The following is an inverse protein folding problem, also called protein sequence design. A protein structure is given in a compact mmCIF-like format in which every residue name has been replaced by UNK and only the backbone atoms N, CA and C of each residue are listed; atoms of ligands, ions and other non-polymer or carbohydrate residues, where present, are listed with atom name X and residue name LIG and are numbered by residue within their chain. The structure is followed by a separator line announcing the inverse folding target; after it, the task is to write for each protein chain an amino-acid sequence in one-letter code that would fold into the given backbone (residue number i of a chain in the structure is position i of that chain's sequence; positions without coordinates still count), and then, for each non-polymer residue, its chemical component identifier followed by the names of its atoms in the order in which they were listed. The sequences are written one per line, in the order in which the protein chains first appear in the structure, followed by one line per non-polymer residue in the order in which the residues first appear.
data_IF_338940817675
#
_entry.id   IF_338940817675
#
_cell.length_a   1.000
_cell.length_b   1.000
_cell.length_c   1.000
_cell.angle_alpha   90.00
_cell.angle_beta   90.00
_cell.angle_gamma   90.00
#
_symmetry.space_group_name_H-M   'P 1'
#
loop_
_entity.id
_entity.type
_entity.pdbx_description
1 polymer ?
#
# COMPACT_ATOMS: atom_id res chain seq x y z
N UNK A 1 -6.41 20.40 5.29
CA UNK A 1 -4.91 19.98 6.07
C UNK A 1 -3.74 20.36 4.42
N UNK A 2 -2.64 20.95 5.73
CA UNK A 2 -1.81 20.80 4.64
C UNK A 2 -0.78 19.73 4.54
N UNK A 3 -0.51 19.15 2.94
CA UNK A 3 -0.15 18.18 2.39
C UNK A 3 0.86 17.37 3.30
N UNK A 4 2.37 17.80 3.96
CA UNK A 4 2.75 17.81 4.67
C UNK A 4 1.94 16.88 6.07
N UNK A 5 1.04 17.76 6.66
CA UNK A 5 0.61 17.07 7.84
C UNK A 5 -0.17 15.70 7.70
N UNK A 6 -0.78 15.62 6.61
CA UNK A 6 -1.44 14.58 6.15
C UNK A 6 -0.32 13.31 5.66
N UNK A 7 1.08 13.83 5.06
CA UNK A 7 2.07 12.91 4.82
C UNK A 7 2.44 12.26 6.28
N UNK A 8 2.69 12.95 6.99
CA UNK A 8 3.01 12.13 8.64
C UNK A 8 2.09 11.60 9.43
N UNK A 9 0.82 11.95 9.41
CA UNK A 9 -0.01 11.33 9.94
C UNK A 9 0.11 9.79 9.02
N UNK A 10 -0.02 9.86 7.87
CA UNK A 10 -0.21 8.76 7.20
C UNK A 10 0.76 7.93 7.29
N UNK A 11 1.86 8.13 7.61
CA UNK A 11 3.13 7.25 7.58
C UNK A 11 3.35 6.49 8.79
N UNK A 12 2.59 7.40 10.22
CA UNK A 12 2.91 7.03 12.12
C UNK A 12 1.76 6.46 12.20
N UNK A 13 0.68 7.05 12.18
CA UNK A 13 -0.54 7.53 12.58
C UNK A 13 -1.78 6.39 12.07
N UNK A 14 -2.04 6.64 10.90
CA UNK A 14 -2.74 6.31 9.78
C UNK A 14 -1.88 5.19 9.25
N UNK A 15 -0.98 4.41 9.77
CA UNK A 15 -0.34 3.10 9.33
C UNK A 15 -0.83 2.15 8.66
N UNK A 16 -0.95 1.77 7.24
CA UNK A 16 -1.93 0.65 7.08
C UNK A 16 -1.06 -0.42 7.17
N UNK A 17 -0.27 -0.85 7.87
CA UNK A 17 0.01 -2.59 8.26
C UNK A 17 -0.18 -2.60 9.55
N UNK A 18 0.66 -1.49 10.85
CA UNK A 18 -0.05 -1.44 11.85
C UNK A 18 -1.41 -0.80 12.88
N UNK A 19 -1.72 -0.05 12.23
CA UNK A 19 -3.57 0.50 12.54
C UNK A 19 -4.08 -0.50 11.84
N UNK A 20 -3.95 -0.51 10.65
CA UNK A 20 -5.17 -1.08 9.85
C UNK A 20 -4.78 -2.75 9.62
N UNK A 21 -4.04 -2.95 9.90
CA UNK A 21 -3.38 -4.60 9.29
C UNK A 21 -3.67 -4.70 7.95
N UNK A 22 -3.28 -4.12 6.73
CA UNK A 22 -3.59 -4.57 5.32
C UNK A 22 -2.33 -4.57 4.65
N UNK A 23 -2.32 -5.55 3.98
CA UNK A 23 -1.15 -5.93 2.76
C UNK A 23 -0.17 -6.44 3.86
N UNK A 24 -0.21 -7.57 5.11
CA UNK A 24 -0.26 -8.66 5.80
C UNK A 24 0.46 -9.93 4.82
N UNK A 25 0.02 -10.19 3.45
CA UNK A 25 0.82 -11.10 2.44
C UNK A 25 2.15 -10.97 2.48
N UNK A 26 2.24 -10.16 1.87
CA UNK A 26 3.69 -9.86 0.64
C UNK A 26 4.40 -9.40 1.99
N UNK A 27 3.96 -8.54 3.13
CA UNK A 27 5.03 -7.82 4.26
C UNK A 27 5.41 -9.49 5.17
N UNK A 28 4.61 -10.45 5.08
CA UNK A 28 5.39 -11.41 6.14
C UNK A 28 5.81 -12.47 5.30
N UNK A 29 5.78 -12.60 3.77
CA UNK A 29 6.52 -13.47 3.19
C UNK A 29 8.06 -13.21 2.65
N UNK A 30 7.85 -11.88 2.81
CA UNK A 30 9.39 -10.82 1.82
C UNK A 30 9.98 -10.31 2.54
N UNK A 31 9.42 -10.32 4.00
CA UNK A 31 10.60 -9.99 5.12
C UNK A 31 11.89 -10.84 5.34
N UNK A 32 12.58 -11.32 4.75
CA UNK A 32 13.74 -12.52 5.22
C UNK A 32 14.82 -11.38 5.15
N UNK A 33 15.20 -10.94 3.88
CA UNK A 33 16.39 -9.56 3.82
C UNK A 33 15.95 -8.54 3.67
N UNK A 34 16.72 -7.52 4.20
CA UNK A 34 16.47 -5.97 4.06
C UNK A 34 16.52 -5.60 2.48
N UNK A 35 17.57 -5.88 1.33
CA UNK A 35 17.82 -6.09 -0.30
C UNK A 35 16.48 -6.28 -0.71
N UNK A 36 15.75 -7.75 -0.82
CA UNK A 36 14.64 -7.35 -0.77
C UNK A 36 13.24 -7.02 -0.48
N UNK A 37 13.22 -6.85 0.69
CA UNK A 37 12.04 -6.46 1.23
C UNK A 37 12.09 -4.68 0.97
N UNK A 38 13.34 -3.95 0.61
CA UNK A 38 13.44 -2.65 0.49
C UNK A 38 12.96 -2.14 -1.40
N UNK A 39 13.32 -3.57 -2.36
CA UNK A 39 13.07 -3.95 -3.49
C UNK A 39 11.66 -3.41 -3.62
N UNK A 40 10.69 -4.21 -2.41
CA UNK A 40 9.73 -5.27 -2.91
C UNK A 40 8.60 -3.60 -2.19
N UNK A 41 8.85 -2.73 -1.19
CA UNK A 41 8.25 -1.79 -0.86
C UNK A 41 8.55 -0.37 -1.38
N UNK A 42 9.84 -0.26 -2.47
CA UNK A 42 9.51 0.86 -3.30
C UNK A 42 8.41 0.95 -4.35
N UNK A 43 8.67 -0.65 -4.69
CA UNK A 43 7.60 -1.05 -5.68
C UNK A 43 6.16 -0.52 -5.18
N UNK A 44 5.57 -1.09 -4.24
CA UNK A 44 4.30 -0.62 -3.43
C UNK A 44 4.15 0.69 -3.45
N UNK A 45 5.18 1.20 -3.03
CA UNK A 45 4.88 2.79 -2.78
C UNK A 45 4.69 3.29 -4.15
N UNK A 46 5.45 2.73 -5.22
CA UNK A 46 5.80 3.82 -6.89
C UNK A 46 4.27 3.13 -7.31
N UNK A 47 3.70 1.78 -7.13
CA UNK A 47 2.06 1.61 -7.37
C UNK A 47 1.06 2.64 -6.74
N UNK A 48 1.20 2.78 -5.20
CA UNK A 48 0.31 3.84 -4.54
C UNK A 48 0.13 5.13 -5.11
N UNK A 49 1.45 5.66 -5.35
CA UNK A 49 1.71 6.89 -5.85
C UNK A 49 1.64 7.44 -6.92
N UNK A 50 1.36 6.28 -8.09
CA UNK A 50 0.44 6.33 -8.82
C UNK A 50 -0.85 6.15 -9.28
N UNK A 51 -1.58 5.31 -9.26
CA UNK A 51 -2.86 4.44 -8.62
C UNK A 51 -3.95 5.27 -8.24
N UNK A 52 -2.93 5.91 -7.00
CA UNK A 52 -3.96 7.07 -6.13
C UNK A 52 -4.58 8.07 -6.68
N UNK A 53 -3.39 8.93 -7.28
CA UNK A 53 -3.99 10.01 -7.71
C UNK A 53 -4.86 10.10 -9.21
N UNK A 54 -5.04 8.86 -9.95
CA UNK A 54 -5.61 8.32 -11.14
C UNK A 54 -7.02 7.44 -10.82
N UNK A 55 -7.27 6.82 -9.36
CA UNK A 55 -8.33 6.53 -8.90
C UNK A 55 -9.42 7.64 -8.64
N UNK A 56 -8.34 8.42 -8.05
CA UNK A 56 -9.06 10.21 -7.63
C UNK A 56 -9.45 10.47 -8.75
N UNK A 57 -8.94 10.71 -10.01
CA UNK A 57 -9.25 11.52 -10.81
C UNK A 57 -10.95 10.76 -11.43
N UNK A 58 -10.47 9.41 -11.61
CA UNK A 58 -11.79 8.34 -12.40
C UNK A 58 -12.53 8.36 -11.27
N UNK A 59 -12.92 8.67 -9.95
CA UNK A 59 -13.99 8.63 -8.93
C UNK A 59 -14.95 9.65 -8.97
N UNK A 60 -13.73 10.74 -9.06
CA UNK A 60 -14.56 12.56 -9.23
C UNK A 60 -14.99 12.76 -10.90
N UNK A 61 -14.51 12.26 -11.80
CA UNK A 61 -15.26 12.55 -13.57
C UNK A 61 -15.91 11.27 -14.09
N UNK A 62 -15.65 10.58 -13.34
CA UNK A 62 -16.49 9.01 -14.11
C UNK A 62 -17.64 8.25 -13.03
N UNK A 63 -17.27 7.93 -11.78
CA UNK A 63 -17.94 7.23 -10.95
C UNK A 63 -18.90 8.24 -9.66
N UNK A 64 -18.40 9.43 -9.54
CA UNK A 64 -19.62 10.34 -8.86
C UNK A 64 -20.65 9.92 -9.28
N UNK A 65 -22.05 10.02 -8.17
CA UNK A 65 -23.24 10.84 -8.43
C UNK A 65 -22.87 12.13 -9.45
N UNK A 66 -23.56 11.75 -10.61
CA UNK A 66 -24.00 13.18 -11.62
C UNK A 66 -22.27 14.04 -12.02
N UNK A 67 -21.25 13.03 -12.21
CA UNK A 67 -19.72 13.32 -12.72
C UNK A 67 -20.22 13.38 -14.32
N UNK A 68 -21.08 12.52 -14.67
CA UNK A 68 -20.95 12.07 -16.31
C UNK A 68 -21.89 13.80 -16.67
N UNK A 69 -22.01 14.54 -15.89
CA UNK A 69 -22.71 15.72 -16.12
C UNK A 69 -21.78 15.97 -17.77
N UNK A 70 -20.61 16.41 -18.00
CA UNK A 70 -19.65 16.71 -18.96
C UNK A 70 -20.04 16.04 -20.24
N UNK A 71 -20.65 14.70 -20.46
CA UNK A 71 -20.75 13.61 -21.56
C UNK A 71 -22.75 13.94 -21.49
N UNK A 72 -23.57 14.53 -21.02
CA UNK A 72 -25.14 15.22 -21.23
C UNK A 72 -25.96 14.93 -20.01
N UNK A 73 -26.88 15.93 -20.27
CA UNK A 73 -27.86 16.11 -18.73
C UNK A 73 -28.92 14.98 -18.78
N UNK A 74 -28.47 13.93 -19.30
CA UNK A 74 -29.51 12.75 -19.53
C UNK A 74 -28.87 11.48 -18.48
N UNK A 75 -27.50 11.62 -18.21
CA UNK A 75 -26.72 10.70 -17.46
C UNK A 75 -26.51 11.62 -16.00
N UNK A 76 -27.38 12.64 -15.23
CA UNK A 76 -26.79 12.98 -14.38
C UNK A 76 -26.98 12.23 -13.38
N UNK A 77 -28.25 11.15 -13.57
CA UNK A 77 -28.77 10.62 -12.41
C UNK A 77 -28.27 9.06 -12.58
N UNK A 78 -27.01 8.67 -13.18
CA UNK A 78 -26.52 7.48 -12.88
C UNK A 78 -25.23 7.33 -12.14
N UNK A 79 -25.69 6.34 -11.17
CA UNK A 79 -24.72 6.26 -10.17
C UNK A 79 -24.08 4.94 -10.41
N UNK A 80 -22.90 5.04 -10.80
CA UNK A 80 -21.91 3.72 -11.21
C UNK A 80 -20.92 3.68 -10.19
N UNK A 81 -21.10 3.73 -8.60
CA UNK A 81 -20.53 4.28 -7.84
C UNK A 81 -20.03 2.15 -7.72
N UNK A 82 -21.05 1.49 -7.72
CA UNK A 82 -21.15 -0.24 -7.72
C UNK A 82 -19.56 -0.85 -8.35
N UNK A 83 -19.70 -0.06 -9.88
CA UNK A 83 -18.22 -0.59 -10.26
C UNK A 83 -16.76 0.16 -9.93
N UNK A 84 -16.85 0.76 -9.10
CA UNK A 84 -16.02 1.30 -8.50
C UNK A 84 -14.39 0.63 -7.78
N UNK A 85 -14.92 -0.76 -7.56
CA UNK A 85 -13.83 -1.83 -6.46
C UNK A 85 -13.14 -2.31 -7.99
N UNK A 86 -13.93 -2.80 -9.10
CA UNK A 86 -13.44 -3.36 -10.27
C UNK A 86 -12.55 -2.55 -11.14
N UNK A 87 -12.84 -1.39 -11.38
CA UNK A 87 -12.22 -0.23 -11.97
C UNK A 87 -11.01 0.24 -11.35
N UNK A 88 -10.55 0.16 -9.89
CA UNK A 88 -9.61 0.52 -8.99
C UNK A 88 -8.52 -0.55 -8.85
N UNK A 89 -9.30 -2.20 -8.84
CA UNK A 89 -7.99 -3.34 -9.44
C UNK A 89 -7.66 -3.16 -10.82
N UNK A 90 -8.76 -2.68 -12.29
CA UNK A 90 -8.60 -2.83 -13.19
C UNK A 90 -6.97 -1.64 -13.38
N UNK A 91 -7.05 -0.74 -12.88
CA UNK A 91 -6.09 0.06 -12.93
C UNK A 91 -4.73 -0.45 -12.00
N UNK A 92 -4.88 -0.94 -10.62
CA UNK A 92 -3.92 -1.41 -10.16
C UNK A 92 -3.36 -2.48 -10.66
N UNK A 93 -4.10 -3.35 -11.85
CA UNK A 93 -3.33 -4.52 -12.32
C UNK A 93 -2.51 -4.02 -13.47
N UNK A 94 -3.11 -2.68 -14.16
CA UNK A 94 -1.99 -2.20 -15.33
C UNK A 94 -0.90 -1.93 -14.59
N UNK A 95 -1.20 -1.26 -13.75
CA UNK A 95 0.19 -0.70 -13.60
C UNK A 95 0.86 -1.70 -12.76
N UNK A 96 0.62 -2.62 -11.97
CA UNK A 96 1.70 -3.64 -12.01
C UNK A 96 2.18 -4.26 -12.91
N UNK A 97 1.48 -4.29 -13.58
CA UNK A 97 2.10 -5.00 -15.42
C UNK A 97 3.06 -4.32 -15.74
N UNK A 98 3.13 -3.44 -15.96
CA UNK A 98 3.86 -2.15 -16.05
C UNK A 98 5.25 -2.48 -15.22
N UNK A 99 5.17 -2.32 -13.51
CA UNK A 99 6.43 -2.62 -12.46
C UNK A 99 6.16 -3.99 -13.09
N UNK A 100 6.11 -4.88 -13.65
CA UNK A 100 6.83 -6.27 -13.35
C UNK A 100 7.61 -6.57 -14.73
N UNK A 101 7.11 -6.47 -15.84
CA UNK A 101 8.04 -5.59 -17.23
C UNK A 101 9.29 -4.54 -16.78
N UNK A 102 9.19 -3.36 -16.05
CA UNK A 102 10.18 -2.72 -15.75
C UNK A 102 11.51 -3.67 -14.94
N UNK A 103 10.95 -4.17 -13.66
CA UNK A 103 11.93 -4.91 -12.79
C UNK A 103 12.50 -5.79 -13.68
N UNK A 104 11.66 -6.84 -14.41
CA UNK A 104 12.55 -7.65 -14.99
C UNK A 104 13.15 -7.36 -16.23
N UNK A 105 13.34 -5.72 -16.55
CA UNK A 105 14.41 -5.15 -17.09
C UNK A 105 15.90 -4.57 -16.42
N UNK A 106 15.25 -3.89 -15.72
CA UNK A 106 16.35 -3.43 -14.88
C UNK A 106 17.02 -4.21 -13.64
N UNK A 107 16.38 -4.73 -13.18
CA UNK A 107 16.60 -5.63 -12.10
C UNK A 107 16.08 -7.41 -11.93
N UNK A 108 16.84 -8.26 -12.75
CA UNK A 108 16.74 -9.41 -12.82
C UNK A 108 17.09 -10.53 -11.56
N UNK A 109 17.92 -9.78 -10.80
CA UNK A 109 17.97 -10.44 -9.67
C UNK A 109 16.70 -10.36 -8.21
N UNK A 110 16.24 -9.13 -8.56
CA UNK A 110 15.03 -8.78 -7.22
C UNK A 110 14.07 -9.37 -8.10
N UNK A 111 13.63 -9.25 -9.43
CA UNK A 111 12.29 -10.32 -9.85
C UNK A 111 12.83 -11.77 -9.97
N UNK A 112 13.72 -12.52 -9.93
CA UNK A 112 14.06 -14.08 -9.53
C UNK A 112 13.97 -14.45 -7.47
N UNK A 113 14.27 -12.95 -6.89
CA UNK A 113 14.04 -13.46 -5.77
C UNK A 113 12.30 -13.47 -5.16
N UNK A 114 11.56 -12.27 -5.72
CA UNK A 114 9.74 -11.91 -5.65
C UNK A 114 9.06 -12.97 -6.07
N UNK A 115 9.40 -13.35 -7.61
CA UNK A 115 8.70 -14.36 -8.38
C UNK A 115 7.10 -14.09 -8.12
N UNK A 116 6.44 -15.19 -7.62
CA UNK A 116 4.74 -15.53 -7.47
C UNK A 116 4.21 -13.97 -7.16
N UNK A 117 5.52 -13.32 -6.11
CA UNK A 117 4.97 -12.25 -5.19
C UNK A 117 5.05 -11.09 -6.19
N UNK A 118 5.13 -10.92 -7.37
CA UNK A 118 5.25 -9.50 -7.94
C UNK A 118 3.63 -9.28 -8.63
N UNK A 119 2.88 -10.62 -9.65
CA UNK A 119 1.59 -10.33 -9.55
C UNK A 119 0.78 -10.06 -8.39
N UNK A 120 0.99 -10.64 -7.50
CA UNK A 120 0.71 -10.06 -5.71
C UNK A 120 0.01 -9.00 -5.23
N UNK A 121 1.25 -7.98 -6.20
CA UNK A 121 1.28 -6.72 -5.96
C UNK A 121 -0.27 -5.98 -6.13
N UNK A 122 -0.93 -6.78 -7.45
CA UNK A 122 -1.93 -6.23 -7.67
C UNK A 122 -3.60 -6.38 -6.57
N UNK A 123 -2.98 -7.58 -6.03
CA UNK A 123 -4.14 -7.86 -5.60
C UNK A 123 -3.68 -7.39 -3.81
N UNK A 124 -2.90 -6.53 -3.47
CA UNK A 124 -2.15 -5.85 -2.08
C UNK A 124 -3.48 -5.20 -1.55
N UNK A 125 -3.95 -6.03 -0.53
CA UNK A 125 -4.48 -4.77 0.45
C UNK A 125 -4.78 -3.22 0.98
N UNK A 126 -3.36 -3.20 1.03
CA UNK A 126 -2.71 -2.29 1.31
C UNK A 126 -3.10 -0.92 -0.04
N UNK A 127 -2.54 -1.29 -0.75
CA UNK A 127 -2.88 -0.56 -2.51
C UNK A 127 -4.30 -0.31 -2.53
N UNK A 128 -4.92 -1.13 -2.35
CA UNK A 128 -6.58 -1.39 -2.81
C UNK A 128 -6.98 -0.50 -1.52
N UNK A 129 -6.69 -0.83 -0.61
CA UNK A 129 -7.06 -0.23 1.07
C UNK A 129 -6.91 1.45 0.89
N UNK A 130 -5.58 1.98 0.09
CA UNK A 130 -5.15 3.23 0.28
C UNK A 130 -6.31 3.93 -0.92
N UNK A 131 -6.84 3.44 -2.06
CA UNK A 131 -8.07 3.83 -3.08
C UNK A 131 -9.29 3.82 -2.43
N UNK A 132 -9.56 2.69 -1.38
CA UNK A 132 -10.96 3.04 -0.76
C UNK A 132 -10.97 3.97 0.20
N UNK A 133 -10.12 3.73 0.82
CA UNK A 133 -9.42 5.24 1.92
C UNK A 133 -9.96 7.01 1.35
N UNK A 134 -8.98 7.02 -0.04
CA UNK A 134 -9.37 7.77 -0.54
C UNK A 134 -10.85 8.30 -1.12
N UNK A 135 -11.82 7.05 -1.07
CA UNK A 135 -13.02 7.41 -1.74
C UNK A 135 -13.39 7.80 -0.12
N UNK A 136 -13.64 7.13 0.70
CA UNK A 136 -14.47 7.50 2.40
C UNK A 136 -13.99 8.58 3.23
N UNK A 137 -12.43 9.10 2.69
CA UNK A 137 -12.25 10.14 3.27
C UNK A 137 -12.60 11.83 2.34
N UNK A 138 -13.00 11.83 1.07
CA UNK A 138 -13.35 12.50 0.21
C UNK A 138 -12.66 13.84 0.18
N UNK A 139 -11.38 13.26 -0.28
CA UNK A 139 -10.20 14.26 -0.75
C UNK A 139 -10.71 14.91 -1.57
N UNK A 140 -10.36 16.50 -1.41
CA UNK A 140 -10.67 17.51 -2.06
C UNK A 140 -9.98 17.62 -3.58
N UNK A 141 -8.86 17.26 -3.59
CA UNK A 141 -7.66 17.93 -4.31
C UNK A 141 -6.70 16.29 -4.71
N UNK A 142 -6.29 16.37 -5.81
CA UNK A 142 -5.38 15.08 -6.65
C UNK A 142 -3.92 15.27 -5.87
N UNK A 143 -3.71 16.36 -5.53
CA UNK A 143 -2.40 16.95 -4.56
C UNK A 143 -2.53 15.39 -3.33
N UNK A 144 -3.93 16.08 -2.29
CA UNK A 144 -4.04 15.34 -1.41
C UNK A 144 -4.18 14.07 -1.60
N UNK A 145 -4.49 13.39 -2.46
CA UNK A 145 -4.61 11.97 -3.06
C UNK A 145 -2.90 11.73 -3.21
N UNK A 146 -2.20 11.89 -4.17
CA UNK A 146 -0.98 11.86 -4.14
C UNK A 146 -0.45 12.04 -2.92
N UNK A 147 -0.14 13.17 -1.98
CA UNK A 147 0.40 13.03 -0.84
C UNK A 147 0.16 11.85 0.23
N UNK A 148 -1.47 11.49 0.27
CA UNK A 148 -1.37 10.73 1.16
C UNK A 148 -1.10 9.44 0.49
N UNK A 149 -0.83 9.10 -0.90
CA UNK A 149 -0.53 7.93 -1.64
C UNK A 149 1.15 7.67 -1.00
N UNK A 150 1.90 8.79 -1.33
CA UNK A 150 3.06 9.02 -1.07
C UNK A 150 3.67 8.57 0.45
N UNK A 151 2.71 8.86 1.37
CA UNK A 151 2.82 8.74 2.69
C UNK A 151 2.62 7.44 2.81
N UNK A 152 1.16 6.83 2.64
CA UNK A 152 1.05 5.66 3.17
C UNK A 152 1.62 4.39 2.12
N UNK A 153 2.55 4.53 1.62
CA UNK A 153 3.33 3.77 0.74
C UNK A 153 4.50 4.47 1.11
N UNK A 154 5.46 4.93 2.11
CA UNK A 154 6.58 5.30 2.85
C UNK A 154 6.33 4.89 4.26
N UNK A 155 5.03 4.65 5.04
CA UNK A 155 4.76 4.01 5.84
C UNK A 155 4.70 2.38 5.69
N UNK A 156 4.13 2.18 4.64
CA UNK A 156 4.64 0.72 4.42
C UNK A 156 6.51 0.01 4.05
N UNK A 157 6.73 0.84 3.68
CA UNK A 157 8.33 0.72 2.97
C UNK A 157 9.13 0.37 4.51
N UNK A 158 9.17 1.62 5.61
CA UNK A 158 9.26 1.69 6.87
C UNK A 158 8.91 0.76 7.66
N UNK A 159 7.84 -0.39 7.82
CA UNK A 159 7.67 -0.80 8.15
C UNK A 159 8.07 -2.45 7.67
N UNK A 160 8.02 -3.05 6.53
CA UNK A 160 8.99 -3.79 5.30
C UNK A 160 10.49 -3.80 6.11
N UNK A 161 10.85 -2.72 6.11
CA UNK A 161 12.28 -2.79 6.09
C UNK A 161 12.83 -2.84 7.37
N UNK A 162 11.61 -2.51 8.25
CA UNK A 162 12.31 -2.84 9.65
C UNK A 162 11.58 -4.30 10.16
N UNK A 163 11.35 -4.44 9.88
CA UNK A 163 10.75 -6.17 10.10
C UNK A 163 11.99 -7.37 9.05
N UNK A 164 12.54 -6.82 8.19
CA UNK A 164 13.58 -7.38 7.31
C UNK A 164 14.51 -6.83 8.15
N UNK A 165 15.22 -6.20 8.86
CA UNK A 165 16.43 -5.59 9.96
C UNK A 165 16.17 -6.41 10.48
N UNK A 166 14.90 -6.73 11.94
CA UNK A 166 14.88 -7.40 13.02
C UNK A 166 15.01 -9.58 12.55
N UNK A 167 14.48 -9.40 11.77
CA UNK A 167 14.68 -11.17 11.32
C UNK A 167 16.01 -11.49 10.36
N UNK A 168 16.41 -10.50 9.96
CA UNK A 168 18.52 -10.97 9.57
C UNK A 168 18.88 -10.99 10.82
N UNK A 169 18.93 -9.47 12.01
CA UNK A 169 19.26 -9.95 13.06
C UNK A 169 19.11 -10.92 14.14
N UNK A 170 17.47 -11.74 14.52
CA UNK A 170 17.42 -12.93 14.58
C UNK A 170 18.18 -14.48 14.17
N UNK A 171 18.21 -13.97 12.80
CA UNK A 171 18.99 -15.15 12.38
C UNK A 171 20.67 -15.76 12.72
N UNK A 172 20.79 -14.16 13.64
CA UNK A 172 21.91 -14.61 14.24
C UNK A 172 21.63 -14.97 16.07
N UNK A 173 20.71 -15.25 16.40
CA UNK A 173 19.98 -15.25 17.72
C UNK A 173 19.63 -17.09 17.65
N UNK A 174 19.49 -17.40 18.79
CA UNK A 174 18.86 -18.82 19.43
C UNK A 174 17.50 -18.95 19.44
N UNK A 175 17.00 -18.60 18.70
CA UNK A 175 15.52 -18.93 18.44
C UNK A 175 14.81 -20.57 18.26
N UNK A 176 13.88 -20.94 19.33
CA UNK A 176 13.30 -22.72 19.12
C UNK A 176 12.54 -22.90 18.02
N UNK A 177 13.28 -24.05 18.37
CA UNK A 177 13.23 -24.57 16.92
C UNK A 177 11.98 -24.86 15.98
N UNK A 178 10.64 -24.78 17.28
CA UNK A 178 9.41 -24.63 16.77
C UNK A 178 8.95 -23.15 16.07
N UNK A 179 9.31 -22.24 16.78
CA UNK A 179 8.98 -21.18 16.36
C UNK A 179 10.11 -20.49 14.79
N UNK A 180 11.07 -21.25 14.43
CA UNK A 180 11.12 -20.33 13.23
C UNK A 180 10.85 -20.37 12.26
N UNK A 181 11.01 -18.95 11.27
CA UNK A 181 10.17 -19.11 10.28
C UNK A 181 9.33 -18.23 10.38
N UNK A 182 7.48 -18.23 10.14
CA UNK A 182 6.50 -17.70 10.12
C UNK A 182 6.09 -17.44 11.76
N UNK A 183 6.64 -18.60 12.34
CA UNK A 183 6.14 -18.24 13.88
C UNK A 183 6.45 -17.08 14.59
N UNK A 184 7.78 -17.18 14.41
CA UNK A 184 8.49 -15.80 15.20
C UNK A 184 8.34 -14.26 14.26
N UNK A 185 7.73 -14.56 12.99
CA UNK A 185 7.57 -13.61 12.32
C UNK A 185 6.12 -12.80 12.76
N UNK A 186 5.12 -13.53 13.15
CA UNK A 186 3.71 -13.33 13.63
C UNK A 186 4.30 -12.31 14.96
N UNK A 187 4.89 -12.97 15.81
CA UNK A 187 5.19 -12.69 17.71
C UNK A 187 5.99 -11.24 17.25
N UNK A 188 6.87 -11.01 16.00
CA UNK A 188 7.50 -9.77 15.91
C UNK A 188 6.74 -8.77 15.58
N UNK A 189 5.58 -9.13 14.90
CA UNK A 189 5.00 -7.87 14.22
C UNK A 189 3.86 -8.14 14.58
N UNK A 190 3.69 -8.74 15.89
CA UNK A 190 2.53 -8.15 17.27
C UNK A 190 3.21 -6.97 17.55
N UNK A 191 4.89 -7.23 18.13
CA UNK A 191 5.58 -6.64 19.35
C UNK A 191 5.72 -5.20 18.61
N UNK A 192 5.92 -5.63 16.95
CA UNK A 192 6.18 -3.62 16.14
C UNK A 192 4.57 -3.53 16.31
N UNK A 193 3.50 -3.92 16.24
CA UNK A 193 1.99 -3.14 16.34
C UNK A 193 1.87 -2.65 17.88
N UNK A 194 2.04 -3.23 18.64
CA UNK A 194 2.12 -2.56 20.06
C UNK A 194 2.80 -1.45 20.16
N UNK A 195 4.08 -1.15 19.41
CA UNK A 195 5.19 -0.20 19.67
C UNK A 195 4.08 1.17 18.92
N UNK A 196 3.60 0.55 17.30
CA UNK A 196 3.15 1.48 16.98
C UNK A 196 1.57 2.14 17.52
N UNK A 197 0.83 1.48 18.60
CA UNK A 197 -0.37 1.98 19.30
C UNK A 197 0.31 3.20 19.79
N UNK A 198 1.36 3.70 20.17
CA UNK A 198 2.01 4.71 20.53
C UNK A 198 1.54 5.88 20.35
N UNK A 199 1.89 5.76 18.47
CA UNK A 199 1.15 7.00 17.83
C UNK A 199 0.10 7.18 17.76
N UNK A 200 -0.76 6.51 17.66
CA UNK A 200 -2.31 6.46 17.74
C UNK A 200 -3.12 7.26 18.62
N UNK A 201 -2.55 8.21 19.55
CA UNK A 201 -2.71 9.59 20.49
C UNK A 201 -2.04 10.74 19.93
N UNK A 202 -1.91 10.74 18.77
CA UNK A 202 -1.05 11.91 18.00
C UNK A 202 -1.91 12.45 17.42
N UNK A 203 -2.60 14.11 17.38
CA UNK A 203 -3.36 14.77 16.51
C UNK A 203 -2.62 15.79 16.11
N UNK A 204 -2.16 15.53 14.71
CA UNK A 204 -1.79 16.46 14.18
C UNK A 204 -2.79 16.62 12.34
#
# INVERSE_FOLDING_TARGET
MEAISLIVRSIFVDNMIFAYFLGMCSFLAVSKNVKTALGLGIAVTFVLVLTLPINYMLENYVLKAGALQWLGEEYAGVDLSVFSLIVFIAIIASFVQLVEMVIERFSPSLYNSLGIFLPLIAVNCSILGGSLFMQQREFANVGMATAYGFGSGIGWLLAIVGLAAIREKLEYSHVPRPLKGLGITFIITALMAIGFMSFSGIDI
#
